data_IF_714200407386
#
_entry.id   IF_714200407386
#
_cell.length_a   1.000
_cell.length_b   1.000
_cell.length_c   1.000
_cell.angle_alpha   90.00
_cell.angle_beta   90.00
_cell.angle_gamma   90.00
#
_symmetry.space_group_name_H-M   'P 1'
#
loop_
_entity.id
_entity.type
_entity.pdbx_description
1 polymer ?
#
# COMPACT_ATOMS: atom_id res chain seq x y z
N UNK A 1 -4.24 1.91 23.65
CA UNK A 1 -3.72 0.38 23.44
C UNK A 1 -2.30 0.45 24.32
N UNK A 2 -1.72 -0.16 24.50
CA UNK A 2 -0.55 -0.51 25.58
C UNK A 2 0.50 0.27 24.44
N UNK A 3 2.32 0.45 24.69
CA UNK A 3 2.92 0.84 24.18
C UNK A 3 3.14 -0.08 23.12
N UNK A 4 3.85 -1.53 23.88
CA UNK A 4 4.25 -2.54 23.80
C UNK A 4 3.39 -3.36 22.40
N UNK A 5 2.17 -3.20 22.29
CA UNK A 5 1.22 -3.63 21.49
C UNK A 5 0.83 -2.77 19.88
N UNK A 6 0.90 -1.56 20.29
CA UNK A 6 1.26 -0.52 19.27
C UNK A 6 2.81 -0.52 18.43
N UNK A 7 3.45 -0.86 19.18
CA UNK A 7 4.79 -1.31 18.28
C UNK A 7 4.66 -2.46 17.27
N UNK A 8 3.79 -3.42 17.85
CA UNK A 8 3.57 -4.51 17.12
C UNK A 8 2.52 -4.63 16.02
N UNK A 9 1.38 -3.93 16.14
CA UNK A 9 0.07 -3.62 15.47
C UNK A 9 -0.06 -2.51 15.00
N UNK A 10 0.45 -1.66 15.01
CA UNK A 10 0.08 0.10 14.56
C UNK A 10 0.39 0.02 12.63
N UNK A 11 -0.28 0.57 11.68
CA UNK A 11 -0.04 0.47 10.46
C UNK A 11 0.09 -0.67 10.07
N UNK A 12 -0.45 -1.65 10.19
CA UNK A 12 -1.04 -2.90 9.41
C UNK A 12 -1.65 -3.78 9.84
N UNK A 13 -2.74 -3.93 8.74
CA UNK A 13 -3.76 -4.74 9.37
C UNK A 13 -3.35 -6.28 8.60
N UNK A 14 -4.50 -7.08 8.76
CA UNK A 14 -4.11 -8.61 8.36
C UNK A 14 -4.35 -8.66 6.45
N UNK A 15 -3.45 -8.77 5.19
CA UNK A 15 -3.43 -8.39 4.14
C UNK A 15 -4.57 -9.08 3.46
N UNK A 16 -5.99 -8.49 3.34
CA UNK A 16 -6.67 -8.68 2.99
C UNK A 16 -6.62 -10.10 1.66
N UNK A 17 -5.93 -9.63 0.61
CA UNK A 17 -5.95 -10.54 -0.42
C UNK A 17 -5.63 -12.23 -0.23
N UNK A 18 -4.35 -12.08 0.69
CA UNK A 18 -3.79 -13.65 0.84
C UNK A 18 -4.53 -14.07 2.44
N UNK A 19 -4.67 -13.18 3.33
CA UNK A 19 -4.71 -13.55 5.02
C UNK A 19 -3.21 -13.40 5.51
N UNK A 20 -2.30 -12.55 4.47
CA UNK A 20 -0.52 -12.80 5.75
C UNK A 20 -0.77 -11.73 6.76
N UNK A 21 -0.44 -12.36 7.97
CA UNK A 21 -0.21 -11.88 8.87
C UNK A 21 1.03 -11.25 9.44
N UNK A 22 2.11 -11.26 8.60
CA UNK A 22 3.20 -10.71 7.98
C UNK A 22 3.09 -9.47 6.88
N UNK A 23 4.17 -8.30 7.56
CA UNK A 23 4.03 -7.40 6.09
C UNK A 23 4.96 -8.08 4.95
N UNK A 24 4.31 -8.19 3.92
CA UNK A 24 4.73 -8.43 2.57
C UNK A 24 5.77 -7.16 1.98
N UNK A 25 7.15 -7.98 1.28
CA UNK A 25 7.84 -7.56 0.90
C UNK A 25 7.50 -7.28 -0.27
N UNK A 26 7.07 -5.87 -1.00
CA UNK A 26 6.59 -5.11 -1.83
C UNK A 26 7.89 -4.72 -3.27
N UNK A 27 8.91 -5.61 -3.17
CA UNK A 27 10.09 -5.54 -3.93
C UNK A 27 9.88 -5.28 -5.61
N UNK A 28 9.68 -4.12 -5.93
CA UNK A 28 9.30 -3.52 -7.18
C UNK A 28 9.29 -2.12 -7.37
N UNK A 29 9.69 -1.74 -8.63
CA UNK A 29 9.88 -0.22 -8.38
C UNK A 29 8.88 0.50 -9.21
N UNK A 30 7.57 -0.66 -9.84
CA UNK A 30 6.69 0.54 -10.20
C UNK A 30 5.50 -0.68 -10.36
N UNK A 31 4.22 0.22 -10.33
CA UNK A 31 2.82 -0.44 -9.89
C UNK A 31 2.32 -0.39 -11.68
N UNK A 32 1.37 -1.20 -12.00
CA UNK A 32 0.44 -1.16 -13.00
C UNK A 32 -0.93 -0.31 -12.69
N UNK A 33 -1.12 0.67 -13.27
CA UNK A 33 -2.07 1.39 -14.02
C UNK A 33 -3.70 0.59 -14.07
N UNK A 34 -4.52 0.80 -13.91
CA UNK A 34 -6.41 -0.24 -14.12
C UNK A 34 -6.56 1.02 -15.71
N UNK A 35 -6.02 1.37 -16.00
CA UNK A 35 -6.21 2.59 -17.48
C UNK A 35 -5.56 3.96 -17.27
N UNK A 36 -5.30 4.25 -18.33
CA UNK A 36 -4.97 5.44 -18.49
C UNK A 36 -5.34 6.90 -17.33
N UNK A 37 -6.73 6.87 -18.07
CA UNK A 37 -7.26 8.13 -16.99
C UNK A 37 -7.09 7.53 -15.56
N UNK A 38 -6.66 6.22 -15.21
CA UNK A 38 -6.61 5.88 -13.24
C UNK A 38 -5.05 6.21 -13.23
N UNK A 39 -3.87 6.27 -14.13
CA UNK A 39 -2.80 7.05 -14.36
C UNK A 39 -2.80 8.68 -14.08
N UNK A 40 -3.57 9.11 -14.89
CA UNK A 40 -3.57 10.40 -14.99
C UNK A 40 -4.32 11.07 -13.10
N UNK A 41 -5.44 10.23 -13.01
CA UNK A 41 -5.74 11.05 -11.79
C UNK A 41 -4.77 10.69 -10.86
N UNK A 42 -4.13 9.61 -10.32
CA UNK A 42 -3.25 9.55 -9.90
C UNK A 42 -1.90 10.52 -9.67
N UNK A 43 -1.09 10.91 -10.69
CA UNK A 43 -0.73 12.06 -10.95
C UNK A 43 -1.22 13.53 -10.57
N UNK A 44 -1.94 13.48 -10.74
CA UNK A 44 -3.01 14.84 -10.46
C UNK A 44 -3.66 15.05 -9.11
N UNK A 45 -3.21 13.74 -8.21
CA UNK A 45 -3.52 13.72 -6.68
C UNK A 45 -5.06 13.65 -6.27
N UNK A 46 -5.59 13.27 -7.32
CA UNK A 46 -7.13 13.11 -7.54
C UNK A 46 -7.94 11.67 -6.67
N UNK A 47 -7.06 10.76 -7.02
CA UNK A 47 -6.97 9.55 -6.01
C UNK A 47 -5.75 9.16 -5.58
N UNK A 48 -5.48 8.28 -4.12
CA UNK A 48 -4.54 7.60 -3.81
C UNK A 48 -4.32 6.68 -4.13
N UNK A 49 -2.44 6.05 -4.33
CA UNK A 49 -2.21 4.82 -4.94
C UNK A 49 -0.76 5.25 -5.03
N UNK A 50 -0.02 3.76 -5.57
CA UNK A 50 1.21 4.12 -5.88
C UNK A 50 1.53 3.94 -7.47
N UNK A 51 2.50 4.67 -7.73
CA UNK A 51 3.25 4.89 -9.17
C UNK A 51 4.36 4.40 -9.28
N UNK A 52 5.14 4.85 -8.86
CA UNK A 52 6.70 4.49 -8.36
C UNK A 52 6.92 4.48 -7.06
N UNK A 53 8.22 3.62 -6.67
CA UNK A 53 8.65 3.77 -5.60
C UNK A 53 9.50 4.44 -4.57
N UNK A 54 10.14 5.56 -5.76
CA UNK A 54 11.07 6.52 -5.37
C UNK A 54 9.82 7.62 -4.52
#
# INVERSE_FOLDING_TARGET
>A
MRRETIAIHSGYDVDPTTKAVAVPIYQTVAYAFDSADHGAALFNLEVEGYRYSR
#
